data_IF_613453808413
#
_entry.id   IF_613453808413
#
_cell.length_a   1.000
_cell.length_b   1.000
_cell.length_c   1.000
_cell.angle_alpha   90.00
_cell.angle_beta   90.00
_cell.angle_gamma   90.00
#
_symmetry.space_group_name_H-M   'P 1'
#
loop_
_entity.id
_entity.type
_entity.pdbx_description
1 polymer ?
#
# COMPACT_ATOMS: atom_id res chain seq x y z
N UNK A 1 -12.26 8.17 1.56
CA UNK A 1 -13.65 7.58 2.20
C UNK A 1 -14.04 6.02 2.03
N UNK A 2 -13.67 5.00 2.73
CA UNK A 2 -14.43 3.63 2.58
C UNK A 2 -16.13 3.50 2.76
N UNK A 3 -16.59 4.53 3.90
CA UNK A 3 -17.95 4.97 3.77
C UNK A 3 -18.69 5.64 1.96
N UNK A 4 -17.67 6.32 1.54
CA UNK A 4 -18.26 6.70 0.25
C UNK A 4 -17.91 5.43 -0.64
N UNK A 5 -17.29 5.21 -1.23
CA UNK A 5 -17.24 3.74 -2.00
C UNK A 5 -18.66 2.68 -1.06
N UNK A 6 -18.59 2.30 -0.34
CA UNK A 6 -19.70 1.27 0.29
C UNK A 6 -21.03 2.55 -0.37
N UNK A 7 -21.06 3.34 -0.11
CA UNK A 7 -22.70 3.88 -0.24
C UNK A 7 -22.85 3.76 -1.52
N UNK A 8 -21.73 4.23 -2.24
CA UNK A 8 -22.14 3.99 -3.65
C UNK A 8 -22.36 2.76 -4.41
N UNK A 9 -21.87 1.45 -4.15
CA UNK A 9 -22.33 0.54 -4.10
C UNK A 9 -23.40 -0.29 -3.73
N UNK A 10 -23.64 0.42 -2.21
CA UNK A 10 -25.29 0.17 -2.08
C UNK A 10 -26.09 1.11 -3.03
N UNK A 11 -25.93 2.11 -3.45
CA UNK A 11 -26.86 2.89 -4.54
C UNK A 11 -26.69 2.41 -5.74
N UNK A 12 -26.61 1.62 -6.01
CA UNK A 12 -26.81 0.62 -7.55
C UNK A 12 -27.28 -0.69 -6.82
N UNK A 13 -27.83 -0.75 -5.65
CA UNK A 13 -28.12 -2.34 -5.45
C UNK A 13 -27.04 -3.61 -5.57
N UNK A 14 -26.22 -3.32 -5.76
CA UNK A 14 -25.10 -4.39 -5.37
C UNK A 14 -25.00 -4.58 -4.22
N UNK A 15 -25.10 -4.03 -3.34
CA UNK A 15 -24.46 -4.24 -1.84
C UNK A 15 -25.67 -3.67 -0.99
N UNK A 16 -26.08 -4.89 0.32
CA UNK A 16 -26.60 -4.66 1.61
C UNK A 16 -25.47 -3.86 2.51
N UNK A 17 -25.14 -2.58 3.27
CA UNK A 17 -24.05 -3.00 4.44
C UNK A 17 -24.52 -3.00 5.56
N UNK A 18 -23.82 -3.96 6.45
CA UNK A 18 -23.06 -3.49 8.00
C UNK A 18 -22.98 -2.29 8.10
N UNK A 19 -24.08 -1.83 8.99
CA UNK A 19 -23.67 -0.52 10.22
C UNK A 19 -22.61 -0.51 10.47
N UNK A 20 -21.19 -0.96 10.16
CA UNK A 20 -19.92 -1.07 11.37
C UNK A 20 -19.65 0.15 11.65
N UNK A 21 -19.32 0.46 13.08
CA UNK A 21 -18.46 1.96 13.12
C UNK A 21 -17.60 2.35 12.37
N UNK A 22 -17.39 3.54 12.38
CA UNK A 22 -16.47 4.62 11.29
C UNK A 22 -14.74 4.09 11.84
N UNK A 23 -14.06 3.67 10.81
CA UNK A 23 -12.80 3.15 11.21
C UNK A 23 -12.51 1.71 11.17
N UNK A 24 -13.92 1.09 11.53
CA UNK A 24 -13.76 -0.41 11.92
C UNK A 24 -13.07 -1.21 10.42
N UNK A 25 -12.49 -2.36 10.60
CA UNK A 25 -12.29 -3.32 9.46
C UNK A 25 -13.03 -4.41 9.88
N UNK A 26 -13.12 -5.08 8.73
CA UNK A 26 -14.14 -6.09 8.09
C UNK A 26 -12.92 -7.53 8.42
N UNK A 27 -13.66 -8.60 8.99
CA UNK A 27 -13.30 -9.86 9.08
C UNK A 27 -14.21 -10.61 8.09
N UNK A 28 -13.46 -12.03 8.62
CA UNK A 28 -13.97 -13.36 7.61
C UNK A 28 -14.91 -13.91 8.28
N UNK A 29 -15.30 -13.14 9.68
CA UNK A 29 -16.75 -13.46 10.43
C UNK A 29 -17.92 -12.28 9.91
N UNK A 30 -17.41 -11.59 8.96
CA UNK A 30 -19.09 -10.38 8.88
C UNK A 30 -19.22 -10.67 7.36
N UNK A 31 -19.35 -11.68 6.78
CA UNK A 31 -19.36 -12.33 5.87
C UNK A 31 -20.74 -12.83 5.79
N UNK A 32 -21.91 -12.49 5.42
CA UNK A 32 -23.03 -13.04 5.30
C UNK A 32 -23.53 -14.09 4.16
N UNK A 33 -23.17 -13.87 3.09
CA UNK A 33 -23.70 -14.41 1.90
C UNK A 33 -21.91 -14.98 1.33
N UNK A 34 -21.95 -16.17 0.93
CA UNK A 34 -20.54 -16.41 -0.29
C UNK A 34 -21.35 -17.77 -0.96
N UNK A 35 -21.67 -16.55 -2.37
CA UNK A 35 -22.16 -17.36 -3.32
C UNK A 35 -21.42 -18.38 -4.07
N UNK A 36 -19.86 -18.08 -4.09
CA UNK A 36 -19.14 -18.94 -4.87
C UNK A 36 -18.67 -19.89 -4.49
N UNK A 37 -18.81 -20.31 -2.89
CA UNK A 37 -18.60 -20.56 -1.83
C UNK A 37 -17.00 -20.96 -2.09
N UNK A 38 -16.50 -19.18 -2.02
CA UNK A 38 -14.77 -19.66 -1.41
C UNK A 38 -14.21 -20.02 -0.70
N UNK A 39 -13.25 -20.70 -0.64
CA UNK A 39 -12.31 -21.39 0.70
C UNK A 39 -10.97 -20.28 1.07
N UNK A 40 -11.70 -19.46 1.73
CA UNK A 40 -10.90 -17.90 2.00
C UNK A 40 -9.76 -18.40 2.76
N UNK A 41 -8.42 -18.38 2.54
CA UNK A 41 -6.87 -18.82 2.85
C UNK A 41 -6.47 -17.54 3.79
N UNK A 42 -6.25 -17.35 4.52
CA UNK A 42 -5.45 -16.07 5.73
C UNK A 42 -3.99 -16.38 5.28
N UNK A 43 -3.07 -15.55 4.77
CA UNK A 43 -1.95 -15.24 4.61
C UNK A 43 -0.94 -14.10 4.29
N UNK A 44 -0.10 -14.86 4.93
CA UNK A 44 0.80 -13.20 4.73
C UNK A 44 1.02 -12.58 3.34
N UNK A 45 1.37 -11.37 3.14
CA UNK A 45 1.46 -10.56 1.70
C UNK A 45 2.41 -11.20 0.95
N UNK A 46 3.52 -11.63 1.55
CA UNK A 46 4.68 -12.21 0.66
C UNK A 46 4.50 -13.01 0.29
N UNK A 47 3.66 -14.13 0.99
CA UNK A 47 3.40 -16.24 0.70
C UNK A 47 2.17 -16.10 -0.70
N UNK A 48 0.89 -14.84 -0.21
CA UNK A 48 -0.16 -15.17 -1.38
C UNK A 48 0.42 -15.55 -2.87
N UNK A 49 0.87 -14.45 -3.36
CA UNK A 49 1.69 -15.22 -5.00
C UNK A 49 1.91 -16.95 -5.23
N UNK A 50 2.88 -16.48 -4.28
CA UNK A 50 3.73 -17.86 -4.23
C UNK A 50 3.08 -19.28 -3.96
N UNK A 51 2.22 -19.10 -3.27
CA UNK A 51 1.10 -20.06 -2.76
C UNK A 51 -0.21 -20.55 -4.04
N UNK A 52 -0.17 -19.40 -5.26
CA UNK A 52 -0.73 -20.44 -6.06
C UNK A 52 0.05 -21.40 -6.78
N UNK A 53 1.73 -21.90 -6.69
CA UNK A 53 2.49 -23.22 -6.92
C UNK A 53 1.49 -24.44 -6.81
N UNK A 54 0.47 -24.48 -5.66
CA UNK A 54 0.08 -26.21 -5.82
C UNK A 54 -1.11 -25.62 -4.46
N UNK A 55 -0.97 -24.55 -3.24
CA UNK A 55 -1.88 -24.27 -2.45
C UNK A 55 -3.30 -23.72 -2.41
N UNK A 56 -3.40 -22.90 -3.08
CA UNK A 56 -4.19 -22.19 -3.48
C UNK A 56 -4.79 -22.27 -5.09
N UNK A 57 -6.04 -21.80 -5.60
CA UNK A 57 -6.45 -21.71 -6.90
C UNK A 57 -5.87 -20.05 -7.35
N UNK A 58 -6.32 -19.23 -6.54
CA UNK A 58 -6.40 -17.53 -6.44
C UNK A 58 -4.93 -16.89 -5.51
N UNK A 59 -4.85 -15.59 -5.87
CA UNK A 59 -4.77 -15.04 -4.55
C UNK A 59 -5.42 -13.32 -4.82
N UNK A 60 -5.31 -12.99 -3.81
CA UNK A 60 -5.58 -11.64 -3.66
C UNK A 60 -4.49 -10.82 -2.85
N UNK A 61 -4.11 -9.37 -3.59
CA UNK A 61 -2.95 -8.73 -3.35
C UNK A 61 -2.99 -7.68 -4.09
N UNK A 62 -1.98 -6.41 -3.95
CA UNK A 62 -1.79 -4.93 -4.43
C UNK A 62 -1.26 -6.02 -5.49
N UNK A 63 -1.72 -5.32 -6.81
CA UNK A 63 -0.71 -5.51 -8.13
C UNK A 63 0.86 -4.49 -8.23
N UNK A 64 1.17 -5.48 -8.94
CA UNK A 64 2.21 -4.55 -9.70
C UNK A 64 2.95 -5.27 -10.70
N UNK A 65 3.36 -4.70 -11.67
CA UNK A 65 4.11 -5.30 -13.18
C UNK A 65 5.29 -6.21 -12.66
N UNK A 66 6.03 -5.69 -11.85
CA UNK A 66 7.13 -6.67 -11.34
C UNK A 66 6.68 -8.14 -10.58
N UNK A 67 5.32 -7.75 -9.92
CA UNK A 67 4.60 -9.10 -9.27
C UNK A 67 4.51 -10.44 -10.02
N UNK A 68 3.31 -9.56 -11.48
CA UNK A 68 2.84 -10.15 -12.32
C UNK A 68 4.07 -10.94 -12.99
N UNK A 69 4.97 -10.49 -13.72
CA UNK A 69 6.11 -10.78 -14.44
C UNK A 69 7.06 -12.18 -13.24
N UNK A 70 7.30 -11.82 -12.05
CA UNK A 70 7.98 -12.61 -11.17
C UNK A 70 7.35 -14.13 -11.00
N UNK A 71 6.07 -13.93 -10.69
CA UNK A 71 5.29 -15.05 -10.20
C UNK A 71 4.39 -15.07 -11.48
N UNK A 72 4.51 -14.86 -12.66
CA UNK A 72 3.64 -15.37 -13.73
C UNK A 72 2.29 -16.17 -13.71
N UNK A 73 1.30 -15.02 -13.18
CA UNK A 73 0.08 -15.27 -13.34
C UNK A 73 -0.71 -14.68 -14.00
N UNK A 74 -1.87 -14.95 -14.33
CA UNK A 74 -3.04 -14.27 -15.07
C UNK A 74 -3.36 -13.28 -14.28
N UNK A 75 -3.87 -11.92 -14.42
CA UNK A 75 -4.47 -11.36 -13.81
C UNK A 75 -6.53 -11.10 -14.15
N UNK A 76 -6.70 -11.60 -13.30
CA UNK A 76 -8.08 -12.33 -13.60
C UNK A 76 -8.90 -10.71 -13.43
N UNK A 77 -8.56 -9.35 -12.38
CA UNK A 77 -9.40 -8.59 -11.99
C UNK A 77 -8.69 -7.59 -11.34
N UNK A 78 -8.41 -6.68 -12.09
CA UNK A 78 -8.04 -5.54 -11.35
C UNK A 78 -9.01 -4.12 -10.79
N UNK A 79 -8.87 -3.96 -9.57
CA UNK A 79 -9.77 -3.12 -9.02
C UNK A 79 -9.25 -1.97 -8.95
N UNK A 80 -10.39 -0.87 -8.82
CA UNK A 80 -10.25 0.42 -8.66
C UNK A 80 -9.18 0.88 -7.62
N UNK A 81 -8.37 2.38 -7.32
CA UNK A 81 -7.66 2.42 -6.51
C UNK A 81 -8.83 2.72 -5.12
N UNK A 82 -8.50 2.31 -3.94
CA UNK A 82 -8.97 2.44 -3.25
C UNK A 82 -8.24 3.35 -1.82
N UNK A 83 -8.86 4.53 -2.03
CA UNK A 83 -8.35 6.23 -1.89
C UNK A 83 -8.62 6.10 0.14
N UNK A 84 -9.20 5.38 0.21
CA UNK A 84 -9.22 5.22 1.82
C UNK A 84 -7.93 4.33 2.52
N UNK A 85 -7.21 3.85 1.51
CA UNK A 85 -5.90 3.35 1.95
C UNK A 85 -4.49 3.92 1.23
N UNK A 86 -4.25 5.68 1.79
CA UNK A 86 -3.52 5.85 0.74
C UNK A 86 -2.08 5.52 1.51
N UNK A 87 -1.44 5.24 0.76
CA UNK A 87 0.38 4.63 1.09
C UNK A 87 1.12 6.07 1.52
N UNK A 88 1.40 6.11 2.98
CA UNK A 88 2.53 6.99 3.57
C UNK A 88 3.58 6.75 4.46
N UNK A 89 4.54 7.76 3.87
CA UNK A 89 5.83 7.84 4.97
C UNK A 89 5.23 8.06 5.90
N UNK A 90 6.13 7.02 7.32
CA UNK A 90 6.23 7.68 8.37
C UNK A 90 7.14 7.75 9.44
N UNK A 91 7.02 8.22 10.25
CA UNK A 91 7.84 8.31 10.77
C UNK A 91 7.94 8.56 12.23
N UNK A 92 8.80 8.56 13.46
CA UNK A 92 8.73 8.54 14.71
C UNK A 92 7.72 10.41 15.01
N UNK A 93 6.55 10.51 15.82
CA UNK A 93 5.92 11.32 16.42
C UNK A 93 6.84 12.81 16.97
N UNK A 94 8.25 12.48 17.53
CA UNK A 94 9.14 13.42 18.13
C UNK A 94 9.51 14.08 16.51
N UNK A 95 9.69 13.44 15.52
CA UNK A 95 10.76 13.87 14.48
C UNK A 95 9.80 14.77 13.53
N UNK A 96 8.53 14.59 13.28
CA UNK A 96 7.29 15.02 12.51
C UNK A 96 8.03 16.09 11.51
N UNK A 97 8.58 17.06 12.60
CA UNK A 97 8.30 18.77 12.21
C UNK A 97 9.79 18.99 11.97
N UNK A 98 11.16 18.04 12.12
CA UNK A 98 12.20 17.99 11.98
C UNK A 98 12.30 18.69 10.03
N UNK A 99 13.73 18.83 10.04
CA UNK A 99 13.89 19.84 8.76
C UNK A 99 14.38 18.67 7.54
N UNK A 100 14.57 17.43 8.00
CA UNK A 100 14.98 16.43 7.22
C UNK A 100 13.96 15.64 6.85
N UNK A 101 12.80 15.98 8.10
CA UNK A 101 11.25 15.11 7.01
C UNK A 101 10.62 15.82 6.30
N UNK A 102 10.77 17.25 6.29
CA UNK A 102 10.54 18.32 5.37
C UNK A 102 11.20 17.78 3.98
N UNK A 103 12.84 17.82 3.90
CA UNK A 103 13.54 17.53 3.04
C UNK A 103 13.17 16.43 2.52
N UNK A 104 13.16 15.00 2.95
CA UNK A 104 12.58 13.77 2.56
C UNK A 104 11.52 14.32 2.11
N UNK A 105 10.26 14.50 2.63
CA UNK A 105 8.82 14.20 1.78
C UNK A 105 8.76 15.55 0.80
N UNK A 106 9.73 16.46 1.05
CA UNK A 106 9.94 17.12 -0.53
C UNK A 106 10.59 16.28 -1.92
N UNK A 107 11.70 15.49 -1.30
CA UNK A 107 12.12 14.65 -2.12
C UNK A 107 11.13 13.76 -3.22
N UNK A 108 10.30 12.61 -2.18
CA UNK A 108 9.28 12.06 -2.15
C UNK A 108 8.11 12.66 -3.06
N UNK A 109 8.04 13.30 -2.94
CA UNK A 109 6.71 14.68 -3.74
C UNK A 109 7.28 15.50 -4.63
N UNK A 110 8.29 15.10 -5.41
CA UNK A 110 9.14 15.62 -6.20
C UNK A 110 8.71 15.15 -7.61
N UNK A 111 9.12 16.19 -8.68
CA UNK A 111 8.24 15.69 -10.22
C UNK A 111 8.93 14.38 -10.88
N UNK A 112 10.65 13.94 -10.08
CA UNK A 112 10.90 13.17 -11.01
C UNK A 112 10.47 11.86 -10.17
N UNK A 113 10.39 11.79 -8.71
CA UNK A 113 10.14 11.06 -8.33
C UNK A 113 8.28 10.10 -8.62
N UNK A 114 7.91 11.70 -9.21
CA UNK A 114 6.27 11.09 -10.28
C UNK A 114 6.48 10.36 -11.03
N UNK A 115 7.52 10.79 -11.97
CA UNK A 115 7.64 10.41 -13.42
C UNK A 115 8.45 9.04 -13.13
N UNK A 116 9.59 8.26 -12.08
CA UNK A 116 9.84 7.13 -11.90
C UNK A 116 8.51 6.05 -11.41
N UNK A 117 7.98 6.78 -10.28
CA UNK A 117 6.70 6.06 -10.07
C UNK A 117 5.79 6.00 -11.64
N UNK A 118 5.36 6.56 -12.28
CA UNK A 118 4.62 6.36 -13.72
C UNK A 118 5.40 5.71 -14.57
N UNK A 119 6.92 5.49 -14.84
CA UNK A 119 7.78 4.86 -15.35
C UNK A 119 7.60 3.12 -15.18
N UNK A 120 7.49 2.98 -13.54
CA UNK A 120 7.12 1.84 -13.45
C UNK A 120 5.67 1.04 -13.14
N UNK A 121 4.53 2.26 -13.69
CA UNK A 121 2.85 1.79 -13.57
C UNK A 121 2.62 1.65 -14.76
N UNK A 122 3.81 0.77 -15.34
CA UNK A 122 3.59 0.31 -17.07
C UNK A 122 3.89 -1.51 -17.02
N UNK A 123 3.25 -2.10 -18.45
CA UNK A 123 2.23 -1.64 -18.87
C UNK A 123 0.48 -1.50 -18.20
N UNK A 124 0.60 -2.38 -16.83
CA UNK A 124 -0.73 -2.08 -16.45
C UNK A 124 -0.48 -1.06 -15.04
N UNK A 125 -2.00 -0.61 -15.29
CA UNK A 125 -1.80 0.71 -14.08
C UNK A 125 -1.96 0.22 -12.60
N UNK A 126 -1.26 0.10 -11.65
CA UNK A 126 -1.71 -0.60 -10.31
C UNK A 126 -1.63 1.10 -9.64
N UNK A 127 -1.16 1.80 -9.73
CA UNK A 127 -0.98 3.13 -9.02
C UNK A 127 -1.85 4.72 -8.55
N UNK A 128 -2.53 5.14 -8.04
CA UNK A 128 -2.63 6.81 -8.05
C UNK A 128 -2.08 7.32 -7.22
N UNK A 129 -1.52 8.16 -7.58
CA UNK A 129 -0.75 9.19 -7.18
C UNK A 129 -1.59 10.41 -6.67
N UNK A 130 -1.43 10.41 -5.25
CA UNK A 130 -2.71 11.01 -4.71
C UNK A 130 -2.58 12.68 -4.58
N UNK A 131 -1.32 13.28 -4.26
CA UNK A 131 -0.82 14.61 -4.59
C UNK A 131 -0.29 15.33 -5.93
N UNK A 132 -0.80 16.51 -5.91
CA UNK A 132 -0.38 17.71 -6.87
C UNK A 132 0.91 18.05 -6.85
N UNK A 133 2.23 17.69 -7.66
CA UNK A 133 3.32 18.90 -7.78
C UNK A 133 3.07 19.95 -8.11
N UNK A 134 3.94 20.75 -7.50
CA UNK A 134 3.49 22.60 -7.60
C UNK A 134 4.35 22.83 -8.42
N UNK A 135 3.95 23.56 -9.08
CA UNK A 135 4.00 23.91 -10.59
C UNK A 135 5.26 24.79 -10.47
N UNK A 136 5.26 25.49 -9.42
CA UNK A 136 6.54 26.41 -9.17
C UNK A 136 7.89 25.41 -9.05
N UNK A 137 7.42 24.36 -8.71
CA UNK A 137 8.92 23.52 -9.00
C UNK A 137 9.97 23.08 -9.68
N UNK A 138 8.74 23.24 -10.79
CA UNK A 138 9.90 22.88 -12.15
C UNK A 138 10.70 23.83 -12.89
N UNK A 139 10.60 25.25 -12.19
CA UNK A 139 11.23 26.29 -12.76
C UNK A 139 11.99 26.92 -11.53
N UNK A 140 12.22 26.55 -10.59
CA UNK A 140 12.54 27.20 -9.49
C UNK A 140 13.54 26.03 -8.90
N UNK A 141 13.04 24.68 -9.09
CA UNK A 141 13.99 23.89 -8.31
C UNK A 141 15.43 23.42 -9.08
N UNK A 142 15.70 24.11 -10.23
CA UNK A 142 17.27 23.83 -10.40
C UNK A 142 18.39 25.18 -10.08
N UNK A 143 17.32 25.76 -9.98
CA UNK A 143 18.17 27.07 -8.78
C UNK A 143 18.13 27.42 -7.08
N UNK A 144 17.37 26.83 -7.04
CA UNK A 144 17.17 25.94 -5.05
C UNK A 144 17.35 25.31 -4.81
N UNK A 145 17.36 24.07 -5.48
CA UNK A 145 17.98 22.53 -5.41
C UNK A 145 19.54 22.50 -5.25
N UNK A 146 20.57 23.27 -5.87
CA UNK A 146 21.46 23.44 -5.99
C UNK A 146 22.07 24.48 -4.71
N UNK A 147 21.31 25.14 -3.88
CA UNK A 147 21.49 25.96 -2.67
C UNK A 147 20.91 24.83 -1.29
N UNK A 148 20.22 23.91 -1.62
CA UNK A 148 19.64 23.06 -0.34
C UNK A 148 20.89 22.03 0.19
N UNK A 149 21.27 22.25 1.58
CA UNK A 149 21.50 21.88 2.65
C UNK A 149 21.21 20.66 3.62
N UNK A 150 21.32 20.01 3.80
CA UNK A 150 21.41 18.70 4.61
C UNK A 150 20.85 19.38 6.53
N UNK A 151 20.44 18.85 6.61
CA UNK A 151 19.71 19.05 7.91
C UNK A 151 21.15 18.83 8.71
N UNK A 152 22.16 20.06 9.53
CA UNK A 152 23.15 19.83 10.62
C UNK A 152 22.95 18.95 10.99
N UNK A 153 21.85 18.43 11.87
CA UNK A 153 21.62 18.27 13.12
C UNK A 153 20.86 16.45 12.69
N UNK A 154 20.91 16.23 11.38
CA UNK A 154 20.50 15.08 10.76
C UNK A 154 21.00 14.42 9.47
N UNK A 155 22.12 14.27 8.84
CA UNK A 155 22.90 14.12 7.43
C UNK A 155 22.22 12.40 7.36
N UNK A 156 22.26 11.45 8.67
CA UNK A 156 21.83 10.12 7.74
C UNK A 156 20.48 9.78 8.56
N UNK A 157 20.21 9.66 7.03
CA UNK A 157 18.49 8.90 7.08
C UNK A 157 18.64 7.29 7.05
N UNK A 158 17.67 6.46 8.06
CA UNK A 158 17.83 5.39 7.58
C UNK A 158 16.11 5.03 7.22
N UNK A 159 16.76 4.83 5.77
CA UNK A 159 14.66 4.70 5.12
C UNK A 159 15.16 3.24 5.54
N UNK A 160 13.70 2.77 6.27
CA UNK A 160 13.07 0.84 6.54
C UNK A 160 12.04 0.61 4.81
N UNK A 161 12.05 -0.17 4.39
CA UNK A 161 11.04 -0.48 3.37
C UNK A 161 11.27 -1.70 3.44
N UNK A 162 10.01 -2.32 2.78
CA UNK A 162 10.13 -4.03 2.62
C UNK A 162 10.26 -4.21 0.94
N UNK A 163 10.39 -5.72 0.50
CA UNK A 163 11.04 -5.67 -1.03
C UNK A 163 10.14 -5.51 -2.01
N UNK A 164 9.06 -5.02 -1.69
CA UNK A 164 7.61 -4.76 -2.89
C UNK A 164 8.30 -3.59 -3.05
N UNK A 165 9.05 -2.67 -1.96
CA UNK A 165 8.33 -1.38 -2.15
C UNK A 165 9.87 -0.66 -2.53
N UNK A 166 11.38 -1.14 -2.49
CA UNK A 166 12.36 -1.07 -2.37
C UNK A 166 12.67 -0.21 -3.87
N UNK A 167 11.50 -0.87 -5.34
CA UNK A 167 12.09 0.01 -6.65
C UNK A 167 11.51 1.36 -6.65
N UNK A 168 9.92 1.87 -5.85
CA UNK A 168 9.91 3.05 -5.47
C UNK A 168 10.47 4.31 -5.17
N UNK A 169 11.60 3.83 -3.90
CA UNK A 169 12.18 4.58 -3.71
C UNK A 169 13.89 4.51 -4.08
N UNK A 170 14.28 3.98 -5.15
CA UNK A 170 15.46 3.94 -6.07
C UNK A 170 16.08 5.13 -6.45
N UNK A 171 15.27 6.37 -6.39
CA UNK A 171 16.08 8.00 -6.66
C UNK A 171 16.20 8.40 -5.31
N UNK A 172 15.30 8.29 -4.79
CA UNK A 172 15.33 8.93 -3.12
C UNK A 172 16.78 9.05 -2.69
N UNK A 173 17.81 8.14 -2.27
CA UNK A 173 19.20 8.15 -1.51
C UNK A 173 19.79 9.20 -2.87
N UNK A 174 19.97 9.45 -4.38
CA UNK A 174 20.45 9.97 -5.37
C UNK A 174 19.95 11.67 -4.99
N UNK A 175 19.00 11.96 -5.08
CA UNK A 175 18.50 12.83 -5.17
C UNK A 175 18.52 13.78 -3.42
N UNK A 176 18.86 13.30 -2.80
CA UNK A 176 19.05 13.75 -0.97
C UNK A 176 20.46 13.99 -1.02
N UNK A 177 21.00 12.99 -1.79
CA UNK A 177 23.02 13.03 -2.00
C UNK A 177 23.16 14.36 -2.48
N UNK A 178 22.38 15.09 -3.58
CA UNK A 178 22.66 16.68 -3.62
C UNK A 178 22.51 17.39 -2.65
N UNK A 179 21.59 17.44 -1.59
CA UNK A 179 21.41 17.70 -1.01
C UNK A 179 22.27 18.32 0.49
N UNK A 180 23.20 17.01 0.31
CA UNK A 180 24.18 16.62 1.44
C UNK A 180 23.17 15.89 2.31
N UNK A 181 22.94 15.24 1.75
CA UNK A 181 22.13 13.37 2.81
C UNK A 181 22.56 12.52 2.59
N UNK A 182 22.82 11.48 3.39
CA UNK A 182 23.19 10.03 2.97
C UNK A 182 21.78 9.29 3.75
N UNK A 183 21.31 8.73 2.56
CA UNK A 183 19.76 7.63 3.14
C UNK A 183 20.50 6.58 2.86
N UNK A 184 20.77 5.85 3.33
CA UNK A 184 20.77 4.32 4.02
C UNK A 184 19.36 3.16 3.76
N UNK A 185 19.54 2.66 2.66
CA UNK A 185 18.14 1.80 2.53
C UNK A 185 18.17 0.59 3.45
N UNK A 186 17.04 0.42 4.36
CA UNK A 186 17.01 -1.27 4.91
C UNK A 186 15.79 -1.60 4.73
N UNK A 187 16.09 -3.07 4.19
CA UNK A 187 15.18 -4.17 3.88
C UNK A 187 14.78 -4.55 4.91
N UNK A 188 13.65 -4.81 4.95
CA UNK A 188 12.53 -4.86 6.04
C UNK A 188 11.70 -6.54 5.94
N UNK A 189 12.12 -7.75 6.48
CA UNK A 189 11.26 -8.74 6.00
C UNK A 189 9.29 -8.82 5.96
N UNK A 190 9.43 -8.31 7.02
CA UNK A 190 8.19 -7.90 7.43
C UNK A 190 7.46 -6.73 8.01
N UNK A 191 6.14 -6.08 7.49
CA UNK A 191 5.35 -4.48 8.00
C UNK A 191 5.23 -4.44 9.80
N UNK A 192 5.44 -5.62 10.24
CA UNK A 192 5.88 -5.28 11.91
C UNK A 192 7.20 -5.10 12.11
N UNK A 193 7.90 -5.65 11.54
CA UNK A 193 9.50 -5.78 11.46
C UNK A 193 9.92 -3.95 11.24
N UNK A 194 9.33 -3.92 10.28
CA UNK A 194 9.35 -2.16 9.78
C UNK A 194 9.14 -1.02 10.89
N UNK A 195 7.98 -1.41 11.40
CA UNK A 195 7.24 -0.67 12.01
C UNK A 195 7.76 -0.19 13.61
N UNK A 196 8.15 -1.70 14.15
CA UNK A 196 8.83 -1.72 15.42
C UNK A 196 10.60 -1.26 15.25
N UNK A 197 11.07 -1.30 14.09
CA UNK A 197 12.23 -0.57 13.67
C UNK A 197 12.06 0.41 13.65
N UNK A 198 11.04 1.10 13.32
CA UNK A 198 10.94 2.82 13.63
C UNK A 198 10.38 3.34 14.71
N UNK A 199 9.61 2.65 15.51
CA UNK A 199 9.34 2.47 16.62
C UNK A 199 10.30 2.84 17.64
N UNK A 200 11.47 1.49 17.76
CA UNK A 200 12.82 1.33 18.46
C UNK A 200 13.42 2.80 18.23
N UNK A 201 13.75 3.38 16.74
CA UNK A 201 14.75 3.87 16.01
C UNK A 201 15.77 3.42 15.49
N UNK A 202 15.95 2.47 15.34
CA UNK A 202 16.79 1.21 14.45
C UNK A 202 16.95 2.03 13.32
N UNK A 203 15.56 2.17 12.73
CA UNK A 203 15.45 3.33 11.40
C UNK A 203 14.75 4.76 11.52
N UNK A 204 14.80 5.52 10.94
CA UNK A 204 14.22 7.10 10.96
C UNK A 204 13.05 7.18 10.02
N UNK A 205 12.80 6.60 8.96
CA UNK A 205 11.92 7.00 8.35
C UNK A 205 11.12 5.04 7.72
N UNK A 206 10.08 5.46 7.56
CA UNK A 206 9.79 3.85 6.89
C UNK A 206 8.84 4.68 5.42
N UNK A 207 8.94 4.02 4.16
CA UNK A 207 7.33 3.83 3.46
C UNK A 207 7.32 2.32 2.94
N UNK A 208 6.33 1.94 3.19
CA UNK A 208 5.80 0.38 2.66
C UNK A 208 4.04 -0.09 3.00
N UNK A 209 3.74 1.17 3.59
CA UNK A 209 2.45 0.79 4.10
C UNK A 209 1.48 1.86 3.76
N UNK A 210 -0.42 1.29 4.23
CA UNK A 210 -0.91 2.23 4.41
C UNK A 210 -1.67 2.83 5.54
N UNK A 211 -2.08 4.32 5.44
CA UNK A 211 -2.66 4.69 6.76
C UNK A 211 -3.65 4.23 7.45
N UNK A 212 -4.56 3.06 7.43
CA UNK A 212 -5.16 1.59 8.33
C UNK A 212 -4.33 0.90 8.88
N UNK A 213 -3.32 0.44 7.85
CA UNK A 213 -2.72 -0.08 8.68
C UNK A 213 -1.34 0.23 9.95
N UNK A 214 -0.86 1.63 9.67
CA UNK A 214 -0.10 2.24 10.36
C UNK A 214 -0.44 2.81 11.49
N UNK A 215 -2.35 2.58 11.95
CA UNK A 215 -3.33 3.53 12.61
C UNK A 215 -3.24 2.54 13.80
N UNK A 216 -3.99 1.12 12.95
CA UNK A 216 -4.05 -0.43 13.27
C UNK A 216 -2.60 -0.95 14.39
N UNK A 217 -1.21 -0.58 13.72
CA UNK A 217 0.16 -0.86 14.42
C UNK A 217 -0.07 -0.05 15.55
N UNK A 218 -0.14 1.22 15.48
CA UNK A 218 -0.21 2.08 16.68
C UNK A 218 -0.78 1.83 17.58
N UNK A 219 -2.18 1.38 17.18
CA UNK A 219 -2.99 0.92 18.63
C UNK A 219 -2.45 -0.15 19.03
N UNK A 220 -2.24 -1.02 18.47
CA UNK A 220 -2.35 -2.83 19.07
C UNK A 220 -0.76 -2.38 19.83
N UNK A 221 -0.14 -1.82 19.25
CA UNK A 221 1.60 -1.74 19.97
C UNK A 221 1.79 -0.48 21.12
N UNK A 222 0.39 -0.05 21.19
CA UNK A 222 1.20 1.45 21.96
C UNK A 222 2.36 2.29 21.39
N UNK A 223 2.12 2.72 20.38
CA UNK A 223 3.38 3.45 19.95
C UNK A 223 2.02 4.62 19.15
N UNK A 224 3.54 5.52 18.45
CA UNK A 224 2.83 7.03 17.96
C UNK A 224 3.63 7.46 17.08
N UNK A 225 3.80 6.30 15.54
CA UNK A 225 4.17 6.49 14.73
C UNK A 225 3.23 7.28 14.06
N UNK A 226 4.08 8.54 13.12
CA UNK A 226 3.13 9.93 12.19
C UNK A 226 3.09 9.39 10.57
N UNK A 227 1.92 9.43 10.02
CA UNK A 227 2.05 9.45 8.59
C UNK A 227 1.88 11.02 8.69
N UNK A 228 3.22 11.16 7.58
CA UNK A 228 3.62 12.48 7.03
C UNK A 228 2.58 12.78 6.03
N UNK A 229 2.22 13.78 5.59
CA UNK A 229 1.54 14.32 4.78
C UNK A 229 2.31 15.48 3.61
N UNK A 230 1.83 15.12 2.16
CA UNK A 230 0.96 14.93 1.62
C UNK A 230 0.95 13.10 1.39
N UNK A 231 -0.40 12.15 1.45
CA UNK A 231 -0.07 10.96 1.31
C UNK A 231 0.13 10.46 -0.23
N UNK A 232 0.89 9.74 -0.73
CA UNK A 232 1.78 9.13 -1.65
C UNK A 232 1.18 8.82 -2.52
N UNK A 233 0.72 7.88 -2.57
CA UNK A 233 -0.16 7.02 -3.96
C UNK A 233 -1.35 6.11 -3.31
N UNK A 234 -2.29 5.48 -4.14
CA UNK A 234 -3.08 4.44 -3.66
C UNK A 234 -3.32 3.48 -4.68
N UNK A 235 -2.70 2.14 -3.98
CA UNK A 235 -2.53 0.63 -4.55
C UNK A 235 -3.78 0.20 -5.00
N UNK A 236 -4.01 -0.40 -6.16
CA UNK A 236 -5.36 -1.91 -6.57
C UNK A 236 -4.58 -2.99 -6.37
N UNK A 237 -6.02 -3.46 -5.80
CA UNK A 237 -5.89 -4.64 -5.91
C UNK A 237 -6.12 -5.64 -7.07
N UNK A 238 -5.65 -7.30 -6.71
CA UNK A 238 -6.16 -7.65 -8.06
C UNK A 238 -6.67 -8.98 -7.63
N UNK A 239 -7.47 -9.84 -8.64
CA UNK A 239 -7.26 -11.40 -7.99
C UNK A 239 -6.70 -11.52 -9.32
N UNK A 240 -5.28 -12.54 -8.90
CA UNK A 240 -4.45 -13.43 -9.94
C UNK A 240 -4.78 -14.89 -9.75
N UNK A 241 -4.20 -14.91 -11.05
CA UNK A 241 -4.82 -17.51 -10.92
C UNK A 241 -3.28 -17.76 -11.92
N UNK A 242 -2.75 -18.70 -11.32
CA UNK A 242 -2.15 -19.58 -12.73
C UNK A 242 -2.65 -20.40 -13.18
N UNK A 243 -4.33 -21.00 -13.04
CA UNK A 243 -4.63 -22.09 -13.63
C UNK A 243 -6.02 -21.55 -14.68
N UNK A 244 -6.82 -20.33 -14.02
CA UNK A 244 -7.67 -19.76 -14.73
C UNK A 244 -7.29 -18.22 -15.58
N UNK A 245 -8.16 -17.64 -16.48
CA UNK A 245 -7.82 -17.04 -17.35
C UNK A 245 -8.50 -15.77 -16.95
N UNK A 246 -9.79 -15.65 -16.55
CA UNK A 246 -11.27 -14.83 -16.46
C UNK A 246 -11.80 -15.01 -15.30
N UNK A 247 -12.51 -14.47 -14.51
CA UNK A 247 -13.74 -14.55 -13.47
C UNK A 247 -14.60 -15.68 -13.61
N UNK A 248 -15.18 -16.15 -14.97
CA UNK A 248 -16.01 -16.71 -15.02
C UNK A 248 -15.55 -18.23 -15.54
N UNK A 249 -14.19 -18.38 -15.11
CA UNK A 249 -13.90 -19.40 -15.45
C UNK A 249 -13.84 -20.80 -13.92
N UNK A 250 -13.23 -19.68 -13.19
CA UNK A 250 -13.23 -20.10 -11.85
C UNK A 250 -14.80 -20.66 -10.97
N UNK A 251 -14.31 -21.83 -10.51
CA UNK A 251 -15.44 -22.76 -9.95
C UNK A 251 -15.63 -22.50 -8.79
N UNK A 252 -16.98 -22.76 -8.63
CA UNK A 252 -17.33 -22.55 -6.89
C UNK A 252 -16.40 -23.91 -6.25
N UNK A 253 -16.21 -23.16 -5.02
CA UNK A 253 -15.43 -23.80 -4.15
C UNK A 253 -14.04 -23.59 -4.18
N UNK A 254 -13.51 -22.69 -5.08
CA UNK A 254 -12.28 -22.17 -5.12
C UNK A 254 -11.34 -21.79 -3.86
N UNK A 255 -10.04 -22.17 -3.76
CA UNK A 255 -9.26 -21.72 -2.44
C UNK A 255 -8.72 -19.98 -2.94
N UNK A 256 -8.89 -18.87 -2.42
CA UNK A 256 -8.45 -17.79 -2.96
C UNK A 256 -7.73 -17.36 -1.33
N UNK A 257 -6.07 -17.20 -1.44
CA UNK A 257 -5.18 -16.31 -0.47
C UNK A 257 -5.56 -15.16 -0.39
N UNK A 258 -5.94 -14.90 0.78
CA UNK A 258 -6.37 -13.21 1.22
C UNK A 258 -5.59 -12.67 2.36
N UNK A 259 -5.44 -11.51 2.53
CA UNK A 259 -4.72 -10.96 3.77
C UNK A 259 -4.76 -11.60 4.99
N UNK A 260 -3.98 -11.68 6.29
CA UNK A 260 -3.87 -12.74 7.08
C UNK A 260 -4.12 -10.78 8.33
N UNK A 261 -3.85 -10.39 8.29
CA UNK A 261 -4.11 -8.69 8.87
C UNK A 261 -5.00 -8.28 8.20
N UNK A 262 -5.97 -7.12 9.69
CA UNK A 262 -7.47 -7.48 9.47
C UNK A 262 -7.19 -5.75 8.26
N UNK A 263 -6.26 -4.76 7.98
CA UNK A 263 -6.46 -4.09 7.24
C UNK A 263 -6.77 -4.40 5.99
N UNK A 264 -5.79 -5.20 5.53
CA UNK A 264 -5.35 -5.45 4.29
C UNK A 264 -6.99 -6.90 4.28
N UNK A 265 -7.32 -7.78 4.66
CA UNK A 265 -8.21 -8.59 4.66
C UNK A 265 -9.26 -7.62 4.80
N UNK A 266 -9.60 -6.53 5.20
CA UNK A 266 -10.98 -5.86 4.95
C UNK A 266 -11.42 -5.27 3.70
N UNK A 267 -9.90 -4.99 2.76
CA UNK A 267 -9.76 -4.53 1.63
C UNK A 267 -10.61 -5.51 0.40
N UNK A 268 -9.71 -6.71 1.00
CA UNK A 268 -9.91 -8.19 0.42
C UNK A 268 -11.64 -8.92 0.09
N UNK A 269 -12.02 -8.67 1.09
CA UNK A 269 -13.05 -8.85 1.52
C UNK A 269 -14.63 -7.83 0.55
N UNK A 270 -13.82 -6.61 0.34
CA UNK A 270 -14.90 -5.37 0.01
C UNK A 270 -14.53 -5.62 -1.35
N UNK A 271 -13.29 -5.99 -1.57
CA UNK A 271 -13.15 -6.63 -3.13
C UNK A 271 -13.82 -7.55 -3.95
N UNK A 272 -14.00 -8.54 -2.95
CA UNK A 272 -14.81 -10.06 -3.09
C UNK A 272 -16.16 -9.75 -3.43
N UNK A 273 -16.77 -8.69 -2.30
CA UNK A 273 -18.20 -8.19 -2.23
C UNK A 273 -18.55 -7.34 -3.48
N UNK A 274 -17.63 -6.90 -4.02
CA UNK A 274 -18.07 -5.75 -5.24
C UNK A 274 -18.20 -6.37 -6.63
N UNK A 275 -17.56 -7.74 -6.70
CA UNK A 275 -17.60 -8.74 -7.91
C UNK A 275 -18.71 -9.57 -7.43
N UNK A 276 -19.38 -9.85 -6.54
CA UNK A 276 -20.62 -10.52 -6.14
C UNK A 276 -20.43 -11.99 -5.58
N UNK A 277 -18.90 -12.35 -5.28
CA UNK A 277 -18.35 -13.43 -5.26
C UNK A 277 -18.79 -13.40 -3.50
N UNK A 278 -18.97 -12.74 -2.60
CA UNK A 278 -19.48 -12.81 -1.29
C UNK A 278 -20.27 -11.76 -0.81
N UNK A 279 -20.91 -11.83 0.43
CA UNK A 279 -21.45 -10.47 1.17
C UNK A 279 -21.54 -10.64 2.57
N UNK A 280 -20.63 -9.52 2.87
CA UNK A 280 -20.14 -9.08 4.46
C UNK A 280 -21.94 -8.95 5.25
N UNK A 281 -21.86 -9.13 6.30
CA UNK A 281 -22.77 -8.98 7.33
C UNK A 281 -23.33 -7.55 7.34
N UNK A 282 -24.35 -7.53 7.57
CA UNK A 282 -24.72 -6.10 8.37
C UNK A 282 -24.58 -6.05 9.60
#
# INVERSE_FOLDING_TARGET
NLSVNLQDLESIGWLKLKEIPEGSLYTTFDIVENPKNLQLVEMDMFSRFSAMEGDVDLAMSFFSNTSQEKYNFNLLKLFDENIAYPQVVAVREEDKDAQWVKDFMDAFTSQEQVDRINEKNTPTLSWKILFEVKEDSASLEKSEEKSRKADPNKTTIKLGVTPSFEYYIDYIPEMMGEWGYTVEVVSLDSPVAANTALAEGSIDVNYFQHLPYLLAFNESNGTRLHPCEPYIMSSMDCIASKKYKTLEEVPDGASIAVADDASNLSINLEDLQSIGWLKLKE
#
